data_IF_357667694227
#
_entry.id   IF_357667694227
#
_cell.length_a   1.000
_cell.length_b   1.000
_cell.length_c   1.000
_cell.angle_alpha   90.00
_cell.angle_beta   90.00
_cell.angle_gamma   90.00
#
_symmetry.space_group_name_H-M   'P 1'
#
loop_
_entity.id
_entity.type
_entity.pdbx_description
1 polymer ?
#
# COMPACT_ATOMS: atom_id res chain seq x y z
N UNK A 1 -15.97 20.88 6.16
CA UNK A 1 -14.87 20.96 4.97
C UNK A 1 -13.43 20.58 5.50
N UNK A 2 -12.77 19.58 5.97
CA UNK A 2 -11.86 18.90 5.96
C UNK A 2 -10.89 18.59 5.29
N UNK A 3 -10.31 19.44 4.88
CA UNK A 3 -8.59 19.36 3.87
C UNK A 3 -7.51 18.65 4.49
N UNK A 4 -7.92 17.63 4.37
CA UNK A 4 -6.49 16.91 5.04
C UNK A 4 -5.59 16.61 4.40
N UNK A 5 -4.76 18.15 3.96
CA UNK A 5 -3.43 17.85 3.60
C UNK A 5 -2.20 16.84 4.23
N UNK A 6 -1.91 15.81 3.59
CA UNK A 6 -1.09 14.74 4.25
C UNK A 6 -0.15 15.27 5.03
N UNK A 7 -0.06 14.85 6.28
CA UNK A 7 1.21 15.46 7.46
C UNK A 7 2.20 14.84 7.08
N UNK A 8 3.60 15.51 6.96
CA UNK A 8 4.54 14.84 5.90
C UNK A 8 5.11 14.20 7.50
N UNK A 9 4.76 13.58 8.45
CA UNK A 9 5.53 12.61 9.65
C UNK A 9 4.71 11.32 9.62
N UNK A 10 3.77 11.12 8.81
CA UNK A 10 3.47 9.90 8.70
C UNK A 10 4.24 8.37 8.31
N UNK A 11 4.67 8.86 7.99
CA UNK A 11 5.51 7.68 7.47
C UNK A 11 6.78 7.56 8.36
N UNK A 12 7.32 8.94 8.79
CA UNK A 12 8.09 8.62 10.06
C UNK A 12 7.96 7.94 11.48
N UNK A 13 6.59 8.68 11.62
CA UNK A 13 5.95 7.93 13.00
C UNK A 13 5.46 6.37 13.20
N UNK A 14 5.47 5.60 11.39
CA UNK A 14 5.27 4.36 11.17
C UNK A 14 3.58 4.20 11.23
N UNK A 15 2.85 5.11 11.14
CA UNK A 15 1.44 5.41 10.82
C UNK A 15 0.58 4.98 9.50
N UNK A 16 1.84 4.90 8.40
CA UNK A 16 1.83 4.55 6.90
C UNK A 16 3.27 3.93 6.60
N UNK A 17 2.71 2.66 5.72
CA UNK A 17 3.80 2.10 4.87
C UNK A 17 3.29 1.88 3.51
N UNK A 18 4.67 2.25 2.57
CA UNK A 18 4.37 2.50 0.87
C UNK A 18 5.46 1.06 0.49
N UNK A 19 4.99 0.90 -0.83
CA UNK A 19 5.62 -0.61 -0.80
C UNK A 19 5.49 -0.44 -2.84
N UNK A 20 6.40 -0.87 -3.13
CA UNK A 20 6.72 -0.57 -4.61
C UNK A 20 6.15 -2.33 -5.20
N UNK A 21 5.06 -2.44 -6.21
CA UNK A 21 4.45 -3.82 -6.45
C UNK A 21 6.26 -3.93 -7.64
N UNK A 22 6.75 -5.01 -7.67
CA UNK A 22 7.70 -5.27 -9.03
C UNK A 22 7.70 -6.90 -9.30
N UNK A 23 7.86 -6.87 -10.58
CA UNK A 23 8.26 -8.33 -11.09
C UNK A 23 9.39 -8.56 -10.87
N UNK A 24 9.55 -10.11 -11.17
CA UNK A 24 11.20 -10.87 -10.66
C UNK A 24 12.29 -9.78 -11.53
N UNK A 25 11.76 -9.47 -12.44
CA UNK A 25 12.66 -9.14 -13.90
C UNK A 25 13.17 -7.72 -12.99
N UNK A 26 12.53 -6.49 -12.18
CA UNK A 26 12.74 -5.32 -11.36
C UNK A 26 11.99 -3.75 -11.60
N UNK A 27 10.78 -4.57 -12.82
CA UNK A 27 10.02 -3.60 -13.26
C UNK A 27 8.81 -3.25 -11.94
N UNK A 28 8.83 -1.72 -11.75
CA UNK A 28 7.49 -1.36 -11.11
C UNK A 28 6.42 -1.33 -11.87
N UNK A 29 5.98 -2.14 -11.41
CA UNK A 29 4.29 -2.83 -12.12
C UNK A 29 3.47 -1.66 -11.35
N UNK A 30 3.80 -1.57 -10.26
CA UNK A 30 2.41 -0.27 -9.23
C UNK A 30 2.98 -0.31 -8.02
N UNK A 31 2.43 0.54 -7.29
CA UNK A 31 2.22 0.60 -5.64
C UNK A 31 1.29 0.61 -4.89
N UNK A 32 1.22 0.31 -3.74
CA UNK A 32 0.78 -0.29 -2.28
C UNK A 32 0.91 0.90 -1.22
N UNK A 33 0.00 1.40 -0.45
CA UNK A 33 0.07 1.88 0.55
C UNK A 33 -1.06 1.25 1.96
N UNK A 34 -0.56 0.97 3.16
CA UNK A 34 -1.47 1.13 4.50
C UNK A 34 -0.98 2.27 5.32
N UNK A 35 -2.30 3.14 5.03
CA UNK A 35 -2.54 4.08 6.26
C UNK A 35 -3.56 3.89 6.94
N UNK A 36 -3.62 4.88 7.82
CA UNK A 36 -4.19 5.20 9.08
C UNK A 36 -4.16 3.69 9.84
N UNK A 37 -2.95 3.75 10.30
CA UNK A 37 -2.64 2.41 11.24
C UNK A 37 -3.15 2.53 12.28
N UNK A 38 -3.66 1.76 13.07
CA UNK A 38 -4.78 1.50 14.22
C UNK A 38 -4.34 0.35 15.50
N UNK A 39 -3.13 0.41 15.94
CA UNK A 39 -2.42 -0.61 16.71
C UNK A 39 -3.11 -1.29 17.70
N UNK A 40 -4.11 -0.65 18.35
CA UNK A 40 -5.21 -1.12 19.09
C UNK A 40 -5.92 -2.41 18.45
N UNK A 41 -6.68 -1.67 17.69
CA UNK A 41 -7.43 -2.18 16.49
C UNK A 41 -7.14 -3.68 15.46
N UNK A 42 -5.88 -3.05 15.16
CA UNK A 42 -4.55 -3.76 14.41
C UNK A 42 -5.21 -3.96 12.76
N UNK A 43 -5.94 -2.53 12.44
CA UNK A 43 -6.65 -2.07 11.22
C UNK A 43 -5.84 -1.08 10.69
N UNK A 44 -6.18 -0.90 8.93
CA UNK A 44 -5.38 0.06 8.54
C UNK A 44 -6.36 0.31 7.00
N UNK A 45 -6.08 0.99 6.22
CA UNK A 45 -6.61 1.14 4.83
C UNK A 45 -5.67 0.80 4.15
N UNK A 46 -6.02 -0.01 2.84
CA UNK A 46 -5.04 -0.18 1.67
C UNK A 46 -5.62 0.64 0.66
N UNK A 47 -4.37 1.15 0.40
CA UNK A 47 -4.52 2.34 -1.10
C UNK A 47 -3.25 1.18 -2.30
N UNK A 48 -4.05 1.06 -3.67
CA UNK A 48 -3.24 0.71 -4.39
C UNK A 48 -3.31 1.42 -5.65
N UNK A 49 -2.33 1.57 -6.77
CA UNK A 49 -2.16 1.94 -8.16
C UNK A 49 -1.49 0.85 -8.84
N UNK A 50 -2.07 0.41 -10.24
CA UNK A 50 -1.75 -0.89 -11.00
C UNK A 50 -1.67 0.08 -12.19
N UNK A 51 -0.13 0.06 -12.65
CA UNK A 51 0.21 0.56 -14.35
C UNK A 51 -0.97 0.45 -15.28
N UNK A 52 -1.14 1.08 -16.02
CA UNK A 52 -2.07 0.60 -16.74
C UNK A 52 -2.22 -0.29 -17.58
N UNK A 53 -0.91 -0.42 -18.19
CA UNK A 53 -0.78 -1.69 -19.38
C UNK A 53 -0.66 -2.97 -18.25
N UNK A 54 -0.77 -2.78 -17.22
CA UNK A 54 -0.74 -3.91 -16.03
C UNK A 54 -2.42 -4.72 -15.30
N UNK A 55 -3.28 -3.38 -15.43
CA UNK A 55 -4.43 -3.40 -15.20
C UNK A 55 -5.37 -5.12 -15.84
N UNK A 56 -6.10 -5.08 -15.00
CA UNK A 56 -6.85 -6.50 -15.19
C UNK A 56 -6.11 -8.04 -14.95
N UNK A 57 -4.82 -8.05 -14.69
CA UNK A 57 -4.07 -9.11 -14.25
C UNK A 57 -3.87 -10.11 -13.05
N UNK A 58 -4.90 -8.98 -12.02
CA UNK A 58 -4.84 -9.57 -11.09
C UNK A 58 -3.76 -9.02 -9.72
N UNK A 59 -3.01 -8.22 -10.16
CA UNK A 59 -1.52 -7.85 -9.75
C UNK A 59 -1.99 -6.81 -8.25
N UNK A 60 -2.82 -6.33 -8.12
CA UNK A 60 -3.27 -5.74 -6.71
C UNK A 60 -3.34 -6.96 -5.26
N UNK A 61 -4.47 -7.89 -6.39
CA UNK A 61 -5.28 -8.64 -5.08
C UNK A 61 -3.74 -9.55 -4.91
N UNK A 62 -2.42 -9.95 -5.76
CA UNK A 62 -1.74 -10.85 -4.86
C UNK A 62 -0.50 -9.47 -4.69
N UNK A 63 -0.38 -8.88 -4.68
CA UNK A 63 0.37 -7.99 -3.81
C UNK A 63 -0.07 -7.84 -2.28
N UNK A 64 -1.59 -7.34 -2.01
CA UNK A 64 -2.70 -7.49 -1.28
C UNK A 64 -2.26 -8.88 -0.40
N UNK A 65 -2.41 -9.57 -1.19
CA UNK A 65 -2.17 -11.41 -0.56
C UNK A 65 -0.64 -11.18 0.30
N UNK A 66 0.35 -11.04 -0.48
CA UNK A 66 2.05 -10.91 -0.07
C UNK A 66 2.39 -9.87 1.29
N UNK A 67 0.91 -8.84 0.96
CA UNK A 67 1.17 -7.45 2.38
C UNK A 67 0.45 -8.65 3.53
N UNK A 68 -0.89 -8.83 3.19
CA UNK A 68 -1.35 -9.82 4.53
C UNK A 68 -0.45 -11.03 4.98
N UNK A 69 -0.45 -11.60 4.02
CA UNK A 69 0.50 -12.34 4.87
C UNK A 69 1.88 -12.13 5.35
N UNK A 70 2.72 -11.16 5.51
CA UNK A 70 3.41 -10.58 6.09
C UNK A 70 3.17 -10.05 7.49
N UNK A 71 2.02 -9.42 7.58
CA UNK A 71 1.51 -9.12 8.98
C UNK A 71 0.95 -9.60 9.50
N UNK A 72 0.80 -10.77 9.25
CA UNK A 72 0.53 -11.84 10.41
C UNK A 72 1.62 -13.16 10.60
#
# INVERSE_FOLDING_TARGET
MQNKINKPNEQETGESLFFLIMNPEGEILGRMSLVDLDPLLKSGHAGYRVGEKHIGKGIANKALALLIEKAI
#
